data_IF_873789144928
#
_entry.id   IF_873789144928
#
_cell.length_a   1.000
_cell.length_b   1.000
_cell.length_c   1.000
_cell.angle_alpha   90.00
_cell.angle_beta   90.00
_cell.angle_gamma   90.00
#
_symmetry.space_group_name_H-M   'P 1'
#
loop_
_entity.id
_entity.type
_entity.pdbx_description
1 polymer ?
#
# COMPACT_ATOMS: atom_id res chain seq x y z
N UNK A 1 17.88 24.99 62.19
CA UNK A 1 17.08 23.43 62.27
C UNK A 1 16.22 23.25 60.53
N UNK A 2 16.49 22.62 59.78
CA UNK A 2 15.63 21.11 59.68
C UNK A 2 14.12 21.32 59.70
N UNK A 3 13.21 21.05 58.57
CA UNK A 3 13.35 19.84 57.94
C UNK A 3 12.39 20.02 56.90
N UNK A 4 12.03 19.04 56.01
CA UNK A 4 12.52 18.47 54.72
C UNK A 4 11.53 18.84 53.37
N UNK A 5 11.74 18.08 52.59
CA UNK A 5 11.16 17.44 50.87
C UNK A 5 10.26 16.61 51.31
N UNK A 6 9.03 16.46 50.63
CA UNK A 6 8.03 15.52 50.39
C UNK A 6 7.15 15.40 48.90
N UNK A 7 7.61 15.06 47.90
CA UNK A 7 6.70 14.55 46.79
C UNK A 7 5.92 13.13 46.78
N UNK A 8 4.86 12.74 46.44
CA UNK A 8 4.35 12.13 45.81
C UNK A 8 2.72 12.23 45.44
N UNK A 9 2.14 11.92 44.70
CA UNK A 9 1.95 11.33 43.66
C UNK A 9 0.45 11.01 42.98
N UNK A 10 0.64 12.15 41.88
CA UNK A 10 -0.89 12.39 40.95
C UNK A 10 -1.12 10.83 39.98
N UNK A 11 -1.94 9.87 40.36
CA UNK A 11 -1.99 8.93 39.86
C UNK A 11 -2.60 8.84 38.23
N UNK A 12 -2.16 9.51 37.52
CA UNK A 12 -2.38 9.92 36.17
C UNK A 12 -2.94 8.27 35.06
N UNK A 13 -4.12 8.01 35.74
CA UNK A 13 -4.53 6.64 34.60
C UNK A 13 -4.51 6.83 33.36
N UNK A 14 -3.43 6.52 32.68
CA UNK A 14 -3.87 6.28 30.93
C UNK A 14 -4.82 5.31 30.41
N UNK A 15 -6.02 5.86 30.03
CA UNK A 15 -7.11 5.06 29.60
C UNK A 15 -6.88 4.95 28.35
N UNK A 16 -6.16 3.59 28.05
CA UNK A 16 -5.29 3.11 26.38
C UNK A 16 -7.45 2.94 26.17
N UNK A 17 -7.16 3.50 24.77
CA UNK A 17 -8.41 3.24 23.60
C UNK A 17 -8.29 1.83 23.31
N UNK A 18 -9.07 0.62 23.73
CA UNK A 18 -8.92 -0.87 23.70
C UNK A 18 -10.06 -0.96 22.20
N UNK A 19 -9.52 -0.85 21.12
CA UNK A 19 -10.12 -0.83 19.92
C UNK A 19 -10.37 -2.14 19.05
N UNK A 20 -10.07 -3.12 19.63
CA UNK A 20 -9.99 -4.73 18.70
C UNK A 20 -10.44 -5.04 17.69
N UNK A 21 -9.99 -4.19 16.68
CA UNK A 21 -10.32 -4.52 15.59
C UNK A 21 -9.73 -6.01 15.08
N UNK A 22 -10.26 -6.84 14.60
CA UNK A 22 -9.97 -8.23 14.37
C UNK A 22 -9.11 -7.98 13.04
N UNK A 23 -7.65 -8.00 13.50
CA UNK A 23 -6.62 -7.84 12.49
C UNK A 23 -7.17 -8.74 11.48
N UNK A 24 -6.95 -9.09 9.94
CA UNK A 24 -6.76 -9.45 9.15
C UNK A 24 -6.38 -10.42 8.92
N UNK A 25 -5.73 -11.47 9.40
CA UNK A 25 -4.69 -12.45 9.20
C UNK A 25 -4.49 -13.03 7.60
N UNK A 26 -3.26 -12.43 7.55
CA UNK A 26 -3.01 -12.31 5.93
C UNK A 26 -2.43 -13.86 5.95
N UNK A 27 -2.77 -14.30 5.04
CA UNK A 27 -2.61 -15.39 4.36
C UNK A 27 -0.47 -15.80 4.08
N UNK A 28 0.20 -16.61 5.00
CA UNK A 28 1.77 -16.04 5.49
C UNK A 28 2.46 -16.71 3.97
N UNK A 29 2.43 -17.66 3.54
CA UNK A 29 2.98 -17.59 2.11
C UNK A 29 3.10 -16.33 1.40
N UNK A 30 1.47 -15.85 1.22
CA UNK A 30 1.43 -14.68 0.00
C UNK A 30 2.45 -13.11 0.81
N UNK A 31 2.96 -13.42 1.88
CA UNK A 31 3.48 -12.11 2.51
C UNK A 31 5.11 -12.37 2.03
N UNK A 32 5.40 -13.24 1.72
CA UNK A 32 6.81 -13.62 1.61
C UNK A 32 6.78 -13.27 0.16
N UNK A 33 8.55 -12.36 0.29
CA UNK A 33 9.33 -11.81 -1.02
C UNK A 33 9.38 -12.90 -2.00
N UNK A 34 9.09 -12.47 -3.62
CA UNK A 34 9.20 -13.28 -4.06
C UNK A 34 9.89 -12.47 -5.38
N UNK A 35 10.29 -13.16 -6.61
CA UNK A 35 11.06 -13.05 -7.61
C UNK A 35 10.73 -12.86 -9.04
N UNK A 36 10.41 -12.17 -9.72
CA UNK A 36 10.02 -11.93 -10.89
C UNK A 36 11.25 -11.50 -12.26
N UNK A 37 11.54 -12.32 -13.19
CA UNK A 37 12.66 -11.24 -13.71
C UNK A 37 13.89 -11.35 -13.72
N UNK A 38 14.00 -11.57 -12.33
CA UNK A 38 15.58 -11.22 -11.77
C UNK A 38 14.96 -10.09 -10.75
N UNK A 39 13.86 -9.52 -10.48
CA UNK A 39 13.51 -8.77 -9.58
C UNK A 39 12.94 -9.43 -8.29
N UNK A 40 13.52 -8.44 -7.47
CA UNK A 40 12.90 -9.22 -6.13
C UNK A 40 11.63 -8.36 -5.94
N UNK A 41 10.51 -9.11 -4.97
CA UNK A 41 8.93 -7.52 -4.77
C UNK A 41 8.92 -8.24 -3.38
N UNK A 42 8.38 -7.28 -2.63
CA UNK A 42 8.85 -6.67 -1.33
C UNK A 42 7.35 -6.92 -0.84
N UNK A 43 6.71 -7.36 -0.45
CA UNK A 43 5.18 -7.02 0.09
C UNK A 43 5.36 -6.81 1.33
N UNK A 44 4.13 -5.69 1.61
CA UNK A 44 3.97 -4.57 2.80
C UNK A 44 3.77 -5.75 4.08
N UNK A 45 3.81 -4.79 5.37
CA UNK A 45 3.25 -5.55 6.13
C UNK A 45 1.60 -5.46 6.78
N UNK A 46 1.16 -4.21 6.51
CA UNK A 46 0.02 -3.57 6.16
C UNK A 46 -0.20 -2.15 5.09
N UNK A 47 -1.48 -2.41 4.85
CA UNK A 47 -2.18 -1.34 3.57
C UNK A 47 -2.27 0.34 4.52
N UNK A 48 -1.95 0.34 5.68
CA UNK A 48 -2.55 1.46 6.20
C UNK A 48 -1.48 2.41 5.42
N UNK A 49 -1.83 3.99 5.05
CA UNK A 49 -1.31 5.18 3.93
C UNK A 49 -0.82 4.57 3.23
N UNK A 50 -0.89 3.94 2.54
CA UNK A 50 -0.62 3.48 0.86
C UNK A 50 -1.47 3.99 -0.16
N UNK A 51 -1.28 5.06 -0.66
CA UNK A 51 -1.76 5.73 -1.89
C UNK A 51 -0.16 5.57 -2.82
N UNK A 52 -0.58 4.62 -4.36
CA UNK A 52 -0.15 5.13 -5.32
C UNK A 52 -0.79 4.95 -6.71
N UNK A 53 0.33 5.77 -7.17
CA UNK A 53 -0.63 6.52 -8.82
C UNK A 53 0.74 5.76 -10.12
N UNK A 54 -0.73 5.34 -10.65
CA UNK A 54 0.16 4.83 -12.08
C UNK A 54 -0.59 4.34 -13.23
N UNK A 55 -0.15 4.14 -14.03
CA UNK A 55 -1.24 2.77 -15.36
C UNK A 55 -1.73 1.79 -14.33
N UNK A 56 -3.06 1.38 -14.78
CA UNK A 56 -3.66 0.25 -14.50
C UNK A 56 -4.14 -0.43 -15.96
N UNK A 57 -4.12 -1.62 -15.91
CA UNK A 57 -4.81 -2.47 -16.72
C UNK A 57 -5.90 -3.45 -16.36
N UNK A 58 -6.42 -4.12 -17.12
CA UNK A 58 -7.27 -5.49 -16.97
C UNK A 58 -6.95 -7.08 -17.20
N UNK A 59 -7.21 -8.06 -16.51
CA UNK A 59 -6.96 -9.40 -17.12
C UNK A 59 -8.02 -9.73 -18.50
N UNK A 60 -7.59 -10.22 -19.41
CA UNK A 60 -8.32 -10.47 -20.46
C UNK A 60 -9.07 -12.24 -20.24
N UNK A 61 -10.09 -12.36 -21.01
CA UNK A 61 -11.18 -13.60 -20.78
C UNK A 61 -10.30 -14.55 -20.28
N UNK A 62 -9.29 -14.96 -21.34
CA UNK A 62 -8.46 -16.06 -21.34
C UNK A 62 -7.75 -16.64 -19.64
N UNK A 63 -7.98 -15.33 -18.43
CA UNK A 63 -7.61 -15.97 -17.40
C UNK A 63 -8.46 -16.32 -16.29
N UNK A 64 -10.00 -16.55 -16.62
CA UNK A 64 -11.25 -17.34 -15.93
C UNK A 64 -10.67 -18.48 -15.32
N UNK A 65 -11.23 -18.76 -13.99
CA UNK A 65 -10.70 -20.24 -13.48
C UNK A 65 -9.42 -20.36 -13.60
N UNK A 66 -8.32 -19.56 -13.97
CA UNK A 66 -6.70 -19.91 -13.09
C UNK A 66 -6.91 -19.44 -11.81
N UNK A 67 -5.66 -20.18 -11.22
CA UNK A 67 -5.25 -19.66 -10.07
C UNK A 67 -4.44 -18.63 -9.83
N UNK A 68 -5.09 -17.64 -8.72
CA UNK A 68 -4.59 -16.18 -8.00
C UNK A 68 -3.26 -16.60 -7.25
N UNK A 69 -1.88 -15.87 -6.97
CA UNK A 69 -0.95 -15.92 -5.85
C UNK A 69 -1.72 -16.13 -4.60
N UNK A 70 -3.05 -15.88 -4.16
CA UNK A 70 -3.31 -16.05 -2.99
C UNK A 70 -4.06 -17.59 -2.60
N UNK A 71 -4.46 -18.37 -3.94
CA UNK A 71 -5.02 -19.61 -4.45
C UNK A 71 -6.23 -19.69 -4.57
N UNK A 72 -6.61 -18.65 -5.04
CA UNK A 72 -8.83 -18.49 -5.11
C UNK A 72 -8.55 -18.49 -6.75
N UNK A 73 -9.30 -19.52 -7.22
CA UNK A 73 -9.71 -19.01 -8.76
C UNK A 73 -10.04 -17.77 -9.06
N UNK A 74 -9.56 -17.26 -10.34
CA UNK A 74 -9.67 -15.83 -10.91
C UNK A 74 -11.00 -15.47 -11.05
N UNK A 75 -11.96 -14.82 -10.75
CA UNK A 75 -13.63 -14.96 -11.00
C UNK A 75 -13.46 -13.52 -12.01
N UNK A 76 -13.72 -13.82 -12.97
CA UNK A 76 -13.57 -12.41 -13.67
C UNK A 76 -15.04 -11.14 -13.44
N UNK A 77 -15.84 -11.56 -12.76
CA UNK A 77 -17.19 -11.10 -12.26
C UNK A 77 -17.02 -10.58 -11.08
N UNK A 78 -15.87 -10.73 -10.42
CA UNK A 78 -15.51 -10.30 -9.39
C UNK A 78 -14.52 -8.78 -9.06
N UNK A 79 -14.95 -8.28 -7.95
CA UNK A 79 -14.17 -7.14 -8.14
C UNK A 79 -12.87 -7.10 -7.18
N UNK A 80 -11.85 -7.55 -8.11
CA UNK A 80 -10.82 -8.10 -7.72
C UNK A 80 -9.42 -7.48 -8.21
N UNK A 81 -7.94 -7.43 -7.97
CA UNK A 81 -7.11 -6.90 -8.55
C UNK A 81 -6.02 -7.59 -8.15
N UNK A 82 -5.05 -7.65 -9.03
CA UNK A 82 -3.28 -8.07 -8.83
C UNK A 82 -2.48 -6.29 -8.34
N UNK A 83 -1.92 -6.69 -7.13
CA UNK A 83 -0.67 -5.82 -7.11
C UNK A 83 0.38 -6.26 -6.87
N UNK A 84 1.90 -5.98 -6.56
CA UNK A 84 2.91 -6.20 -6.39
C UNK A 84 3.16 -6.51 -5.03
N UNK A 85 2.94 -5.21 -4.30
CA UNK A 85 3.32 -5.25 -2.81
C UNK A 85 2.31 -4.97 -1.82
N UNK A 86 0.91 -5.00 -2.39
CA UNK A 86 0.04 -4.82 -1.09
C UNK A 86 -0.37 -6.22 -0.55
N UNK A 87 -0.89 -6.15 0.89
CA UNK A 87 -1.22 -7.22 1.34
C UNK A 87 -2.15 -8.33 0.44
N UNK A 88 -2.46 -9.43 0.68
CA UNK A 88 -4.11 -10.33 0.16
C UNK A 88 -4.76 -9.81 1.18
N UNK A 89 -5.72 -9.74 0.61
CA UNK A 89 -7.21 -8.81 1.07
C UNK A 89 -7.15 -7.85 1.86
N UNK A 90 -6.41 -6.46 1.04
CA UNK A 90 -6.04 -5.40 1.27
C UNK A 90 -7.85 -4.75 0.57
N UNK A 91 -8.19 -4.29 0.47
CA UNK A 91 -9.48 -3.74 -0.09
C UNK A 91 -9.05 -2.01 -0.27
N UNK A 92 -9.02 -1.71 -1.61
CA UNK A 92 -8.78 -0.41 -1.95
C UNK A 92 -9.67 0.35 -2.82
N UNK A 93 -9.39 1.22 -2.70
CA UNK A 93 -10.54 2.21 -3.95
C UNK A 93 -9.70 2.60 -4.77
N UNK A 94 -9.98 2.76 -6.18
CA UNK A 94 -9.63 2.77 -7.42
C UNK A 94 -10.30 4.07 -8.06
N UNK A 95 -9.60 4.88 -8.62
CA UNK A 95 -10.01 6.22 -9.56
C UNK A 95 -9.39 6.30 -10.32
N UNK A 96 -10.16 5.97 -11.49
CA UNK A 96 -9.86 6.43 -12.93
C UNK A 96 -9.53 7.75 -12.80
N UNK A 97 -8.35 8.32 -13.11
CA UNK A 97 -7.73 9.67 -13.26
C UNK A 97 -8.71 10.89 -14.26
N UNK A 98 -8.63 9.52 -15.50
CA UNK A 98 -8.97 10.63 -17.13
C UNK A 98 -10.61 10.85 -16.81
N UNK A 99 -11.31 10.29 -15.98
CA UNK A 99 -12.90 10.43 -16.35
C UNK A 99 -13.60 10.52 -14.89
N UNK A 100 -12.52 10.15 -13.49
CA UNK A 100 -13.18 10.72 -12.21
C UNK A 100 -14.01 9.56 -11.92
N UNK A 101 -14.08 8.35 -12.18
CA UNK A 101 -15.15 7.14 -12.01
C UNK A 101 -13.97 6.30 -11.25
N UNK A 102 -15.14 5.38 -10.09
CA UNK A 102 -14.02 5.12 -8.64
C UNK A 102 -14.75 3.50 -8.97
N UNK A 103 -13.72 2.40 -8.13
CA UNK A 103 -14.59 1.12 -7.71
C UNK A 103 -13.40 1.01 -6.50
N UNK A 104 -14.66 -0.37 -6.02
CA UNK A 104 -13.61 -0.88 -4.47
C UNK A 104 -13.18 -2.38 -5.17
N UNK A 105 -11.76 -2.79 -5.04
CA UNK A 105 -11.55 -3.42 -5.22
C UNK A 105 -11.02 -4.52 -4.23
N UNK A 106 -10.64 -6.13 -4.30
CA UNK A 106 -9.79 -6.59 -3.16
C UNK A 106 -8.69 -7.40 -4.20
N UNK A 107 -7.30 -6.87 -3.66
CA UNK A 107 -6.03 -7.33 -3.83
C UNK A 107 -6.12 -9.20 -3.43
N UNK A 108 -5.97 -9.78 -4.30
CA UNK A 108 -5.76 -10.89 -3.99
C UNK A 108 -5.12 -11.66 -5.15
N UNK A 109 -4.23 -10.85 -6.16
CA UNK A 109 -3.11 -11.32 -6.71
C UNK A 109 -2.19 -10.86 -6.70
N UNK A 110 -0.78 -11.30 -7.35
CA UNK A 110 0.24 -10.58 -7.69
C UNK A 110 0.51 -10.56 -8.96
N UNK A 111 1.16 -9.48 -9.16
CA UNK A 111 1.72 -8.29 -10.56
C UNK A 111 0.88 -6.71 -10.78
N UNK A 112 0.72 -6.06 -11.55
CA UNK A 112 1.28 -6.65 -13.01
C UNK A 112 3.16 -6.23 -12.86
N UNK A 113 3.44 -7.00 -13.97
CA UNK A 113 5.48 -7.24 -13.79
C UNK A 113 5.84 -6.22 -15.31
N UNK A 114 4.68 -6.45 -16.47
CA UNK A 114 5.10 -5.38 -17.34
C UNK A 114 5.17 -4.07 -16.77
N UNK A 115 6.56 -3.44 -17.39
CA UNK A 115 6.84 -1.82 -16.60
C UNK A 115 5.94 -0.86 -16.88
N UNK A 116 6.19 -0.41 -15.77
CA UNK A 116 5.68 1.23 -15.31
C UNK A 116 3.92 0.96 -14.94
N UNK A 117 3.27 -0.55 -14.91
CA UNK A 117 1.93 -0.76 -14.70
C UNK A 117 1.85 -0.97 -13.09
N UNK A 118 1.29 -0.60 -12.40
CA UNK A 118 0.70 -0.67 -11.08
C UNK A 118 -0.65 -1.68 -10.54
N UNK A 119 -1.30 -1.93 -11.52
CA UNK A 119 -2.79 -2.77 -10.96
C UNK A 119 -2.91 -3.65 -12.32
N UNK A 120 -3.59 -4.76 -12.19
CA UNK A 120 -4.24 -5.39 -13.09
C UNK A 120 -5.94 -5.79 -12.75
N UNK A 121 -6.76 -4.78 -13.08
CA UNK A 121 -8.08 -5.03 -12.45
C UNK A 121 -9.08 -6.29 -12.84
N UNK A 122 -9.82 -7.07 -12.15
CA UNK A 122 -11.25 -7.74 -13.32
C UNK A 122 -11.83 -7.21 -14.16
N UNK A 123 -12.27 -7.74 -14.89
CA UNK A 123 -13.17 -7.52 -15.89
C UNK A 123 -14.53 -6.47 -16.06
N UNK A 124 -14.94 -7.03 -14.30
CA UNK A 124 -15.87 -6.08 -13.62
C UNK A 124 -15.61 -4.69 -13.07
N UNK A 125 -14.56 -4.88 -12.37
CA UNK A 125 -13.47 -3.10 -12.34
C UNK A 125 -13.44 -2.87 -13.16
N UNK A 126 -12.63 -3.37 -14.13
CA UNK A 126 -12.58 -2.45 -15.32
C UNK A 126 -13.95 -1.95 -15.83
N UNK A 127 -14.92 -2.52 -16.01
CA UNK A 127 -16.17 -2.17 -16.40
C UNK A 127 -16.89 -0.78 -15.93
N UNK A 128 -17.02 -1.14 -14.18
CA UNK A 128 -17.33 0.24 -13.45
C UNK A 128 -15.80 1.05 -13.55
N UNK A 129 -14.99 1.25 -14.31
CA UNK A 129 -13.77 2.33 -14.64
C UNK A 129 -13.69 3.11 -15.82
N UNK A 130 -14.85 2.10 -16.76
CA UNK A 130 -14.97 2.78 -18.09
C UNK A 130 -13.50 2.19 -18.72
N UNK A 131 -13.10 1.28 -18.23
CA UNK A 131 -11.73 0.84 -18.83
C UNK A 131 -11.41 -0.30 -20.04
N UNK A 132 -12.41 -0.84 -20.19
CA UNK A 132 -12.92 -2.20 -20.89
C UNK A 132 -12.41 -1.48 -22.47
N UNK A 133 -12.87 -0.69 -23.14
CA UNK A 133 -12.38 -0.18 -24.48
C UNK A 133 -10.72 0.39 -24.34
N UNK A 134 -10.34 1.35 -23.71
CA UNK A 134 -9.29 1.70 -23.79
C UNK A 134 -7.44 0.85 -23.01
N UNK A 135 -8.43 -0.05 -22.66
CA UNK A 135 -7.71 -1.22 -22.07
C UNK A 135 -6.66 -0.67 -21.05
N UNK A 136 -6.39 0.19 -21.22
CA UNK A 136 -5.17 1.49 -20.05
C UNK A 136 -5.91 2.42 -19.05
N UNK A 137 -5.50 2.65 -18.21
CA UNK A 137 -5.84 4.10 -17.79
C UNK A 137 -4.60 4.62 -17.29
N UNK A 138 -4.54 6.13 -16.22
CA UNK A 138 -3.93 6.44 -15.50
C UNK A 138 -4.65 5.89 -13.78
N UNK A 139 -4.48 5.67 -13.00
CA UNK A 139 -5.08 5.45 -11.75
C UNK A 139 -4.59 5.86 -10.66
N UNK A 140 -5.44 6.35 -9.54
CA UNK A 140 -5.16 6.59 -7.97
C UNK A 140 -5.27 4.97 -7.53
N UNK A 141 -4.91 4.62 -6.38
CA UNK A 141 -5.39 3.55 -6.01
C UNK A 141 -4.65 3.71 -4.05
N UNK A 142 -5.95 3.83 -3.36
CA UNK A 142 -5.55 4.27 -2.14
C UNK A 142 -5.54 2.85 -1.49
N UNK A 143 -5.17 2.49 -0.29
CA UNK A 143 -5.91 1.56 0.59
C UNK A 143 -6.77 1.70 1.62
N UNK A 144 -8.01 0.94 1.41
CA UNK A 144 -9.36 1.15 2.73
C UNK A 144 -8.33 1.07 4.03
N UNK A 145 -9.29 1.32 4.61
CA UNK A 145 -8.88 1.10 6.38
C UNK A 145 -9.55 -0.09 6.84
N UNK A 146 -10.12 -0.41 8.12
CA UNK A 146 -11.18 -1.62 8.51
C UNK A 146 -12.32 -1.31 8.03
N UNK A 147 -13.18 -1.95 7.38
CA UNK A 147 -14.56 -2.46 6.93
C UNK A 147 -15.34 -2.72 8.61
N UNK A 148 -16.82 -1.90 8.75
CA UNK A 148 -17.54 -1.95 9.42
C UNK A 148 -18.06 -3.27 8.84
N UNK A 149 -18.45 -3.98 7.72
CA UNK A 149 -19.03 -4.85 7.80
C UNK A 149 -18.47 -6.50 7.33
N UNK A 150 -18.95 -6.93 8.23
CA UNK A 150 -18.65 -8.88 7.84
C UNK A 150 -18.51 -9.34 6.99
N UNK A 151 -17.81 -10.00 6.22
CA UNK A 151 -17.58 -10.60 5.14
C UNK A 151 -18.75 -11.34 4.41
N UNK A 152 -19.38 -10.61 3.53
CA UNK A 152 -20.87 -11.05 2.60
C UNK A 152 -20.19 -11.69 1.50
N UNK A 153 -20.83 -11.98 0.44
CA UNK A 153 -20.05 -12.02 -1.11
C UNK A 153 -20.36 -11.09 -1.54
N UNK A 154 -20.52 -10.07 -1.45
CA UNK A 154 -20.31 -8.54 -2.22
C UNK A 154 -19.14 -7.76 -1.73
N UNK A 155 -18.20 -7.23 -2.54
CA UNK A 155 -17.16 -6.15 -1.82
C UNK A 155 -18.30 -5.17 -1.18
N UNK A 156 -17.16 -5.01 0.35
CA UNK A 156 -17.72 -4.01 0.49
C UNK A 156 -17.64 -2.72 -0.12
N UNK A 157 -18.24 -1.32 0.04
CA UNK A 157 -18.69 -0.37 -0.60
C UNK A 157 -17.83 0.95 0.01
N UNK A 158 -17.23 1.85 -0.54
CA UNK A 158 -16.31 2.97 0.24
C UNK A 158 -17.02 3.34 1.22
N UNK A 159 -18.55 3.20 1.39
CA UNK A 159 -19.10 4.13 2.53
C UNK A 159 -19.14 2.81 4.13
N UNK A 160 -18.84 1.59 3.56
CA UNK A 160 -19.01 0.64 4.60
C UNK A 160 -17.16 0.48 5.70
N UNK A 161 -16.48 1.84 5.16
CA UNK A 161 -15.23 1.54 6.03
C UNK A 161 -15.13 2.86 6.51
N UNK A 162 -14.58 2.87 8.17
CA UNK A 162 -14.59 3.73 9.18
C UNK A 162 -13.84 4.74 9.29
N UNK A 163 -12.76 4.59 8.55
CA UNK A 163 -11.47 5.35 8.47
C UNK A 163 -11.04 5.51 6.85
N UNK A 164 -11.45 6.40 6.48
CA UNK A 164 -10.60 6.24 4.85
C UNK A 164 -9.76 7.15 5.60
N UNK A 165 -8.29 7.38 5.67
CA UNK A 165 -7.59 8.58 6.38
C UNK A 165 -7.49 9.86 5.48
N UNK A 166 -7.52 10.86 5.72
CA UNK A 166 -7.49 12.60 5.29
C UNK A 166 -6.30 12.87 4.39
N UNK A 167 -6.02 12.10 3.41
CA UNK A 167 -5.05 12.04 2.68
C UNK A 167 -5.09 13.61 1.93
N UNK A 168 -5.38 14.67 2.51
CA UNK A 168 -5.19 15.79 2.81
C UNK A 168 -4.07 16.64 3.51
N UNK A 169 -4.05 15.82 4.37
CA UNK A 169 -2.82 16.62 5.48
C UNK A 169 -2.23 15.39 6.29
N UNK A 170 -1.44 15.30 6.76
CA UNK A 170 -0.66 14.52 7.50
C UNK A 170 0.89 14.42 6.79
N UNK A 171 2.16 13.26 7.71
CA UNK A 171 3.04 13.53 6.89
C UNK A 171 3.43 12.36 6.07
N UNK A 172 3.80 12.86 4.46
CA UNK A 172 3.83 12.32 3.61
C UNK A 172 5.40 11.73 2.77
N UNK A 173 5.55 10.41 3.03
CA UNK A 173 6.84 9.95 2.55
C UNK A 173 6.56 9.13 1.09
N UNK A 174 7.48 8.80 0.60
CA UNK A 174 7.88 8.22 -0.43
C UNK A 174 8.76 6.82 -0.69
N UNK A 175 8.39 5.71 -0.25
CA UNK A 175 9.53 4.53 -0.49
C UNK A 175 10.01 4.42 -1.75
N UNK A 176 11.20 4.35 -1.61
CA UNK A 176 12.49 4.25 -2.93
C UNK A 176 12.98 3.15 -2.83
N UNK A 177 13.11 2.03 -1.48
CA UNK A 177 13.24 0.96 -1.89
C UNK A 177 13.35 -0.19 -0.64
N UNK A 178 13.45 -1.15 -0.66
CA UNK A 178 13.70 -2.56 0.08
C UNK A 178 14.65 -2.96 0.31
N UNK A 179 15.31 -3.84 1.12
CA UNK A 179 16.70 -4.58 0.93
C UNK A 179 16.77 -5.29 2.13
N UNK A 180 17.31 -6.42 1.61
CA UNK A 180 17.60 -7.87 2.68
C UNK A 180 18.83 -6.70 3.64
N UNK A 181 19.98 -6.71 2.90
CA UNK A 181 21.19 -5.93 3.22
C UNK A 181 20.95 -4.36 4.08
N UNK A 182 21.21 -4.42 4.78
CA UNK A 182 21.00 -3.05 5.76
C UNK A 182 21.56 -1.95 4.99
N UNK A 183 23.40 -2.72 4.93
CA UNK A 183 24.13 -1.61 4.21
C UNK A 183 23.63 -1.00 3.11
N UNK A 184 22.95 -1.62 2.48
CA UNK A 184 21.96 -1.37 1.01
C UNK A 184 21.03 -0.17 1.10
N UNK A 185 20.44 -0.26 2.39
CA UNK A 185 19.32 0.73 2.54
C UNK A 185 20.12 1.91 3.34
N UNK A 186 21.25 1.48 4.25
CA UNK A 186 22.06 2.87 4.79
C UNK A 186 22.28 3.53 3.81
N UNK A 187 22.95 3.11 2.84
CA UNK A 187 23.95 3.66 1.41
C UNK A 187 22.58 4.92 1.07
N UNK A 188 21.39 4.25 0.65
CA UNK A 188 20.63 4.81 -0.13
C UNK A 188 19.84 5.58 0.90
N UNK A 189 19.83 5.99 1.92
CA UNK A 189 19.05 6.88 2.77
C UNK A 189 19.95 7.88 3.06
N UNK A 190 21.87 7.79 3.11
CA UNK A 190 22.43 8.77 3.30
C UNK A 190 22.90 9.10 2.03
N UNK A 191 22.33 8.74 0.72
CA UNK A 191 22.91 9.86 -0.45
C UNK A 191 21.09 10.83 -0.48
N UNK A 192 19.94 10.46 0.08
CA UNK A 192 19.03 11.23 0.36
C UNK A 192 19.17 12.37 1.97
N UNK A 193 19.72 11.51 3.02
CA UNK A 193 20.67 12.80 4.14
C UNK A 193 21.75 13.70 3.31
N UNK A 194 22.27 13.32 2.64
CA UNK A 194 23.33 14.32 2.25
C UNK A 194 22.61 15.68 0.74
N UNK A 195 21.19 15.44 0.62
CA UNK A 195 20.36 16.42 0.06
C UNK A 195 19.32 16.48 0.78
N UNK A 196 19.84 16.89 2.17
CA UNK A 196 18.72 17.60 3.28
C UNK A 196 17.47 17.14 3.69
N UNK A 197 17.06 15.85 3.16
CA UNK A 197 15.67 15.18 3.39
C UNK A 197 15.38 14.22 4.29
N UNK A 198 14.78 14.50 5.28
CA UNK A 198 14.29 13.55 6.53
C UNK A 198 14.59 11.74 5.68
N UNK A 199 14.96 10.84 6.21
CA UNK A 199 14.94 9.30 6.07
C UNK A 199 14.43 8.68 6.88
N UNK A 200 13.05 7.87 7.08
CA UNK A 200 12.96 6.59 7.73
C UNK A 200 13.84 5.21 7.17
N UNK A 201 14.44 4.60 8.01
CA UNK A 201 14.57 2.94 7.98
C UNK A 201 13.08 2.13 8.52
N UNK A 202 12.28 1.71 7.98
CA UNK A 202 11.76 1.42 8.36
C UNK A 202 11.97 -0.84 8.36
N UNK A 203 12.34 -1.29 9.13
CA UNK A 203 12.00 -2.83 9.35
C UNK A 203 11.15 -3.45 9.31
N UNK A 204 11.26 -4.86 8.04
CA UNK A 204 9.77 -5.15 8.36
C UNK A 204 10.68 -6.83 8.18
N UNK A 205 9.79 -7.62 9.47
CA UNK A 205 10.21 -9.24 9.49
C UNK A 205 9.19 -9.88 8.99
N UNK A 206 9.83 -11.03 8.60
CA UNK A 206 9.50 -12.01 7.49
C UNK A 206 10.05 -13.40 8.56
N UNK A 207 8.62 -14.79 8.10
CA UNK A 207 9.22 -15.61 8.54
C UNK A 207 10.58 -16.47 7.83
N UNK A 208 11.11 -15.73 6.66
CA UNK A 208 12.23 -15.72 6.05
C UNK A 208 13.57 -15.16 6.07
N UNK A 209 13.44 -13.49 6.49
CA UNK A 209 14.48 -12.52 6.69
C UNK A 209 13.75 -11.06 7.12
N UNK A 210 14.44 -10.23 7.60
CA UNK A 210 14.35 -8.61 7.62
C UNK A 210 15.02 -8.01 6.77
N UNK A 211 13.94 -7.04 6.52
CA UNK A 211 14.12 -6.29 5.56
C UNK A 211 14.04 -4.68 5.47
N UNK A 212 14.98 -4.14 5.27
CA UNK A 212 15.05 -2.22 5.89
C UNK A 212 14.26 -1.70 4.32
N UNK A 213 13.46 -1.19 5.08
CA UNK A 213 12.83 -0.26 3.68
C UNK A 213 13.21 1.50 3.72
N UNK A 214 13.79 2.20 3.06
CA UNK A 214 13.96 3.27 2.96
C UNK A 214 12.40 4.27 2.97
N UNK A 215 12.39 5.21 3.00
CA UNK A 215 11.34 6.11 3.39
C UNK A 215 11.39 7.28 3.36
N UNK A 216 11.46 8.64 2.24
CA UNK A 216 12.26 9.82 2.23
C UNK A 216 10.83 10.47 2.30
N UNK A 217 10.89 12.02 2.79
CA UNK A 217 9.95 12.36 3.65
C UNK A 217 9.67 13.44 2.40
N UNK A 218 8.23 13.33 2.14
CA UNK A 218 7.94 14.25 0.86
C UNK A 218 7.19 15.74 0.98
N UNK A 219 6.98 15.84 2.61
CA UNK A 219 6.08 17.03 3.07
C UNK A 219 4.39 16.50 3.21
N UNK A 220 3.92 17.57 3.50
CA UNK A 220 2.52 17.42 4.60
C UNK A 220 1.59 17.28 3.85
N UNK A 221 1.48 17.06 2.42
CA UNK A 221 0.57 17.27 1.61
C UNK A 221 0.71 16.22 0.78
N UNK A 222 -0.54 15.57 0.04
CA UNK A 222 -0.27 14.79 -0.92
C UNK A 222 0.12 14.99 -2.41
N UNK A 223 -0.28 16.30 -3.08
CA UNK A 223 0.20 17.20 -4.29
C UNK A 223 1.55 16.91 -4.10
N UNK A 224 2.34 17.48 -2.75
CA UNK A 224 3.78 17.77 -2.85
C UNK A 224 4.31 16.42 -2.89
N UNK A 225 3.47 15.27 -1.96
CA UNK A 225 4.53 14.05 -1.85
C UNK A 225 4.38 13.39 -3.71
N UNK A 226 3.18 13.78 -4.19
CA UNK A 226 2.96 13.15 -5.36
C UNK A 226 4.17 13.92 -6.77
N UNK A 227 4.69 15.01 -6.42
CA UNK A 227 5.79 15.96 -7.14
C UNK A 227 7.36 15.20 -6.85
N UNK A 228 7.13 14.37 -5.89
CA UNK A 228 8.04 14.15 -5.53
C UNK A 228 8.53 12.69 -5.53
N UNK A 229 7.76 11.68 -5.67
CA UNK A 229 7.58 10.74 -6.36
C UNK A 229 7.30 10.72 -7.81
N UNK A 230 7.32 11.51 -8.78
CA UNK A 230 7.43 11.45 -10.22
C UNK A 230 8.75 12.53 -10.50
N UNK A 231 9.21 12.98 -9.82
CA UNK A 231 10.77 13.42 -9.49
C UNK A 231 11.69 11.90 -9.18
N UNK A 232 11.45 10.80 -8.89
CA UNK A 232 11.99 9.61 -8.33
C UNK A 232 11.95 8.88 -9.41
N UNK A 233 10.46 9.01 -9.82
CA UNK A 233 10.52 8.14 -11.01
C UNK A 233 11.25 8.41 -12.52
N UNK A 234 11.38 9.94 -12.58
CA UNK A 234 12.01 9.89 -13.85
C UNK A 234 13.81 9.78 -13.16
N UNK A 235 13.96 9.64 -12.16
CA UNK A 235 15.54 9.54 -11.28
C UNK A 235 16.06 8.66 -10.76
N UNK A 236 15.47 7.34 -11.78
CA UNK A 236 15.74 5.93 -11.37
C UNK A 236 15.08 4.72 -10.21
N UNK A 237 13.56 5.46 -10.08
CA UNK A 237 13.30 4.53 -8.79
C UNK A 237 11.73 4.58 -9.28
N UNK A 238 11.85 3.47 -10.19
CA UNK A 238 10.64 2.92 -10.81
C UNK A 238 9.00 2.08 -10.63
N UNK A 239 9.60 2.02 -9.39
CA UNK A 239 8.60 1.18 -7.97
C UNK A 239 8.25 2.79 -6.85
N UNK A 240 8.86 3.32 -6.90
CA UNK A 240 8.41 4.42 -5.90
C UNK A 240 7.01 4.95 -5.63
N UNK A 241 6.04 4.75 -4.77
CA UNK A 241 5.08 5.20 -4.03
C UNK A 241 4.94 5.35 -2.77
N UNK A 242 3.60 6.55 -2.84
CA UNK A 242 3.16 7.50 -1.90
C UNK A 242 3.00 6.31 -0.45
N UNK A 243 2.98 7.03 0.98
CA UNK A 243 2.90 6.21 2.06
C UNK A 243 2.78 7.72 2.98
N UNK A 244 1.10 7.78 3.48
CA UNK A 244 1.02 8.43 4.47
C UNK A 244 1.06 8.10 5.79
N UNK A 245 1.32 9.19 6.43
CA UNK A 245 1.57 8.64 7.84
C UNK A 245 0.80 9.52 9.34
#
# INVERSE_FOLDING_TARGET
MLSACGLTSGNSQTTSPTGQGKKMAYAKGTQRPYVIDGKTYYPLPHAAGFIETGPATWYGPDFHGKSTSNGESYNMHARTAAHKTLPMNTMVLVRNLDNGRETVVRINDRGPFAKGRILDLSRTAAEDLSLLRPGSARVEVVALGESSKTPSQEPPQLKDFVQVPDFKKGEFYVQVGSFIRKDNAMRLAQQFARQQRPVMLQEFITDKATYTRVQVFAGDTLPAARVFERQLEANGYPDAFVIAR
#
